data_IF_242580996670
#
_entry.id   IF_242580996670
#
_cell.length_a   1.000
_cell.length_b   1.000
_cell.length_c   1.000
_cell.angle_alpha   90.00
_cell.angle_beta   90.00
_cell.angle_gamma   90.00
#
_symmetry.space_group_name_H-M   'P 1'
#
loop_
_entity.id
_entity.type
_entity.pdbx_description
1 polymer ?
#
# COMPACT_ATOMS: atom_id res chain seq x y z
N UNK A 1 -1.29 10.29 -1.15
CA UNK A 1 -0.75 10.40 0.73
C UNK A 1 0.52 9.65 0.14
N UNK A 2 2.02 10.18 1.12
CA UNK A 2 3.02 9.40 0.68
C UNK A 2 3.07 8.27 2.36
N UNK A 3 3.81 7.38 2.71
CA UNK A 3 3.99 6.77 3.32
C UNK A 3 5.75 6.39 3.36
N UNK A 4 6.46 6.68 4.54
CA UNK A 4 8.10 6.51 4.41
C UNK A 4 8.18 5.07 4.61
N UNK A 5 8.90 4.41 4.50
CA UNK A 5 9.76 3.22 5.19
C UNK A 5 11.21 3.47 5.17
N UNK A 6 11.72 2.95 6.46
CA UNK A 6 12.81 2.57 6.31
C UNK A 6 13.61 1.59 6.01
N UNK A 7 14.41 1.49 5.50
CA UNK A 7 15.28 -0.05 5.39
C UNK A 7 16.72 0.13 5.87
N UNK A 8 17.04 -0.96 6.79
CA UNK A 8 18.38 -1.11 7.66
C UNK A 8 18.93 -2.25 7.84
N UNK A 9 19.68 -2.87 7.39
CA UNK A 9 20.15 -4.34 7.70
C UNK A 9 18.79 -5.10 7.14
N UNK A 10 18.00 -5.98 7.43
CA UNK A 10 17.21 -7.15 7.15
C UNK A 10 15.75 -6.71 8.10
N UNK A 11 15.44 -5.31 8.50
CA UNK A 11 14.53 -4.38 8.67
C UNK A 11 13.92 -3.54 8.27
N UNK A 12 12.69 -3.72 8.10
CA UNK A 12 11.95 -2.35 7.48
C UNK A 12 11.18 -1.89 8.40
N UNK A 13 11.02 -0.58 8.52
CA UNK A 13 10.25 0.00 9.90
C UNK A 13 9.31 1.02 8.77
N UNK A 14 7.81 1.11 8.99
CA UNK A 14 7.56 2.06 8.88
C UNK A 14 7.72 3.71 9.30
N UNK A 15 7.22 4.61 8.90
CA UNK A 15 7.38 5.85 9.76
C UNK A 15 5.99 6.68 9.93
N UNK A 16 5.36 6.81 11.18
CA UNK A 16 5.43 6.35 12.63
C UNK A 16 5.70 4.97 13.00
N UNK A 17 6.83 4.03 13.46
CA UNK A 17 6.83 3.37 13.61
C UNK A 17 5.95 2.66 14.79
N UNK A 18 5.06 3.41 15.30
CA UNK A 18 3.64 2.51 16.14
C UNK A 18 2.67 1.93 15.93
N UNK A 19 2.76 2.03 14.16
CA UNK A 19 1.66 1.73 13.26
C UNK A 19 1.89 1.13 12.40
N UNK A 20 0.96 -0.43 11.84
CA UNK A 20 1.07 -0.76 10.81
C UNK A 20 0.69 0.26 9.77
N UNK A 21 1.78 -0.25 8.52
CA UNK A 21 1.85 0.08 6.95
C UNK A 21 0.31 -0.03 6.69
N UNK A 22 -0.86 1.25 6.77
CA UNK A 22 -2.15 1.53 5.85
C UNK A 22 -1.73 1.99 5.11
N UNK A 23 -2.41 1.43 3.78
CA UNK A 23 -1.89 1.78 2.26
C UNK A 23 -3.49 1.87 1.93
N UNK A 24 -4.07 2.65 2.97
CA UNK A 24 -5.73 2.95 2.24
C UNK A 24 -6.57 2.40 2.52
N UNK A 25 -8.04 2.69 1.84
CA UNK A 25 -8.67 1.35 1.84
C UNK A 25 -8.71 0.91 0.61
N UNK A 26 -9.94 -0.55 0.01
CA UNK A 26 -9.57 -0.97 -1.77
C UNK A 26 -9.90 0.22 -2.28
N UNK A 27 -10.69 1.20 -2.45
CA UNK A 27 -11.62 2.25 -3.18
C UNK A 27 -10.20 3.20 -3.76
N UNK A 28 -9.04 3.36 -2.96
CA UNK A 28 -8.09 4.32 -3.31
C UNK A 28 -7.08 3.98 -4.06
N UNK A 29 -7.57 2.35 -4.60
CA UNK A 29 -6.54 1.94 -6.06
C UNK A 29 -5.51 2.28 -6.50
N UNK A 30 -4.49 2.48 -5.54
CA UNK A 30 -3.11 2.50 -5.43
C UNK A 30 -2.62 4.32 -5.76
N UNK A 31 -3.39 5.14 -5.27
CA UNK A 31 -3.17 6.39 -5.10
C UNK A 31 -2.34 6.63 -4.17
N UNK A 32 -1.54 5.49 -3.63
CA UNK A 32 -0.41 6.31 -2.26
C UNK A 32 1.05 5.68 -2.87
N UNK A 33 2.02 6.70 -2.53
CA UNK A 33 3.01 6.46 -2.32
C UNK A 33 3.79 6.39 -1.51
N UNK A 34 5.22 5.09 -1.72
CA UNK A 34 5.92 4.82 -0.81
C UNK A 34 7.32 5.90 -0.74
N UNK A 35 8.22 6.50 -0.05
CA UNK A 35 9.15 6.71 0.31
C UNK A 35 9.90 5.55 0.86
N UNK A 36 11.04 5.42 0.18
CA UNK A 36 12.15 4.64 1.07
C UNK A 36 13.55 5.52 1.37
N UNK A 37 13.65 5.12 2.93
CA UNK A 37 14.80 6.10 3.36
C UNK A 37 15.47 4.67 3.60
N UNK A 38 17.29 4.30 2.70
CA UNK A 38 17.64 3.40 2.89
C UNK A 38 19.20 3.74 3.99
N UNK A 39 19.13 2.50 4.47
CA UNK A 39 20.56 3.11 5.44
C UNK A 39 22.02 2.34 4.65
N UNK A 40 22.87 2.57 5.51
CA UNK A 40 24.04 2.51 3.99
C UNK A 40 24.08 1.08 3.23
N UNK A 41 23.63 0.17 4.61
CA UNK A 41 24.19 -1.62 3.56
C UNK A 41 22.99 -1.67 2.16
N UNK A 42 22.02 -0.85 2.32
CA UNK A 42 21.32 -0.74 0.79
C UNK A 42 21.84 -0.09 -0.24
N UNK A 43 22.33 0.56 -0.01
CA UNK A 43 23.58 1.96 -0.96
C UNK A 43 23.86 1.23 -1.94
N UNK A 44 23.68 1.53 -3.42
CA UNK A 44 23.95 1.42 -4.33
C UNK A 44 23.65 -0.36 -4.78
N UNK A 45 22.45 -0.99 -4.10
CA UNK A 45 21.63 -2.33 -4.73
C UNK A 45 20.85 -1.46 -5.47
N UNK A 46 20.21 -2.21 -6.93
CA UNK A 46 19.44 -2.55 -7.45
C UNK A 46 18.24 -2.99 -6.65
N UNK A 47 16.99 -2.32 -5.56
CA UNK A 47 16.10 -2.34 -5.17
C UNK A 47 14.83 -2.46 -5.97
N UNK A 48 14.29 -3.87 -5.44
CA UNK A 48 12.79 -4.21 -6.18
C UNK A 48 11.95 -4.27 -4.93
N UNK A 49 10.34 -3.65 -4.91
CA UNK A 49 9.40 -4.19 -3.80
C UNK A 49 8.48 -5.00 -4.42
N UNK A 50 8.05 -6.11 -4.20
CA UNK A 50 7.28 -7.79 -4.47
C UNK A 50 6.07 -7.30 -3.24
N UNK A 51 4.95 -6.72 -4.09
CA UNK A 51 3.59 -6.72 -3.13
C UNK A 51 2.92 -7.76 -3.33
N UNK A 52 2.58 -8.35 -2.03
CA UNK A 52 2.29 -9.88 -2.21
C UNK A 52 0.25 -8.57 -1.70
N UNK A 53 -1.09 -9.38 -2.67
CA UNK A 53 -2.53 -8.60 -2.22
C UNK A 53 -2.95 -9.19 -0.62
N UNK A 54 -3.50 -9.08 0.00
CA UNK A 54 -3.95 -9.67 1.25
C UNK A 54 -4.82 -10.32 1.01
N UNK A 55 -4.64 -11.54 1.91
CA UNK A 55 -5.83 -12.96 1.74
C UNK A 55 -5.33 -13.47 -0.27
N UNK A 56 -4.62 -12.58 -0.79
CA UNK A 56 -3.86 -13.30 -2.56
C UNK A 56 -3.83 -14.47 -2.30
N UNK A 57 -3.62 -15.02 -3.40
CA UNK A 57 -2.62 -16.40 -3.72
C UNK A 57 -1.38 -16.01 -4.29
N UNK A 58 -0.30 -16.74 -4.18
CA UNK A 58 1.45 -16.64 -4.69
C UNK A 58 1.28 -15.61 -6.19
N UNK A 59 0.38 -15.87 -6.70
CA UNK A 59 0.56 -15.17 -8.52
C UNK A 59 0.00 -13.62 -8.15
N UNK A 60 -0.59 -13.62 -7.31
CA UNK A 60 -1.26 -12.26 -6.94
C UNK A 60 0.03 -10.92 -6.93
N UNK A 61 1.17 -11.65 -7.02
CA UNK A 61 2.59 -10.58 -6.45
C UNK A 61 2.60 -9.76 -7.46
N UNK A 62 2.84 -8.32 -7.35
CA UNK A 62 3.29 -7.53 -8.16
C UNK A 62 4.52 -6.88 -7.87
N UNK A 63 5.83 -6.68 -8.70
CA UNK A 63 6.97 -6.49 -8.63
C UNK A 63 7.17 -4.90 -9.09
N UNK A 64 7.33 -3.99 -8.74
CA UNK A 64 8.14 -2.78 -8.95
C UNK A 64 9.66 -2.46 -8.57
N UNK A 65 10.38 -1.88 -9.87
CA UNK A 65 11.30 -1.59 -9.56
C UNK A 65 11.73 -0.03 -8.52
N UNK A 66 12.26 0.14 -7.72
CA UNK A 66 12.35 1.23 -7.12
C UNK A 66 13.19 2.46 -7.41
N UNK A 67 12.69 3.73 -7.95
CA UNK A 67 13.87 4.79 -8.60
C UNK A 67 14.94 4.93 -7.87
N UNK A 68 15.87 5.51 -8.12
CA UNK A 68 17.22 6.14 -7.13
C UNK A 68 16.40 6.64 -6.16
N UNK A 69 15.82 7.67 -6.55
CA UNK A 69 15.05 8.44 -5.46
C UNK A 69 14.20 7.79 -4.17
N UNK A 70 14.34 6.76 -4.57
CA UNK A 70 13.20 5.75 -3.58
C UNK A 70 12.07 6.55 -3.39
N UNK A 71 11.44 6.86 -3.92
CA UNK A 71 9.94 7.87 -4.25
C UNK A 71 8.98 6.41 -5.26
N UNK A 72 7.91 5.80 -5.16
CA UNK A 72 7.46 5.19 -6.02
C UNK A 72 6.10 4.76 -5.92
N UNK A 73 5.24 5.09 -6.65
CA UNK A 73 3.48 4.76 -6.60
C UNK A 73 2.99 3.10 -6.45
N UNK A 74 2.12 2.77 -5.29
CA UNK A 74 1.62 1.87 -5.13
C UNK A 74 1.07 1.16 -6.28
N UNK A 75 1.03 -0.23 -6.62
CA UNK A 75 0.67 -0.43 -7.94
C UNK A 75 -0.84 -0.94 -7.51
N UNK A 76 -2.08 -0.47 -8.47
CA UNK A 76 -3.11 -0.94 -7.76
C UNK A 76 -3.85 -1.79 -7.50
N UNK A 77 -3.37 -2.68 -7.67
CA UNK A 77 -3.42 -4.38 -7.71
C UNK A 77 -2.97 -4.52 -5.99
N UNK A 78 -1.78 -3.99 -5.69
CA UNK A 78 -1.39 -4.10 -3.79
C UNK A 78 -2.53 -3.78 -3.36
N UNK A 79 -4.15 -2.73 -3.82
CA UNK A 79 -4.70 -1.95 -2.74
C UNK A 79 -6.15 -3.13 -3.42
N UNK A 80 -6.49 -4.07 -4.18
CA UNK A 80 -7.35 -4.36 -4.98
C UNK A 80 -7.99 -5.04 -4.03
N UNK A 81 -7.55 -5.79 -2.55
CA UNK A 81 -8.72 -6.63 -2.17
C UNK A 81 -8.08 -6.22 -0.16
N UNK A 82 -8.64 -6.36 0.43
CA UNK A 82 -9.05 -6.49 1.56
C UNK A 82 -8.84 -7.56 2.49
N UNK A 83 -8.39 -7.83 3.73
CA UNK A 83 -8.71 -8.93 4.50
C UNK A 83 -7.92 -8.41 5.80
N UNK A 84 -8.99 -8.91 7.00
CA UNK A 84 -9.29 -8.50 8.00
C UNK A 84 -8.07 -9.90 8.98
N UNK A 85 -7.97 -11.09 8.51
CA UNK A 85 -7.05 -12.05 8.60
C UNK A 85 -5.51 -12.56 8.18
N UNK A 86 -5.54 -11.51 7.18
CA UNK A 86 -4.26 -11.70 6.34
C UNK A 86 -3.57 -10.66 5.62
N UNK A 87 -2.58 -10.00 6.57
CA UNK A 87 -2.82 -8.76 5.59
C UNK A 87 -1.39 -8.85 4.28
N UNK A 88 -1.55 -8.03 3.83
CA UNK A 88 -0.33 -8.08 2.23
C UNK A 88 0.73 -7.52 2.90
N UNK A 89 1.64 -8.14 1.88
CA UNK A 89 3.49 -8.04 2.59
C UNK A 89 4.30 -7.33 1.06
N UNK A 90 5.02 -6.49 1.91
CA UNK A 90 6.09 -5.63 0.83
C UNK A 90 7.18 -6.52 1.13
N UNK A 91 7.41 -6.92 0.28
CA UNK A 91 9.08 -7.62 0.09
C UNK A 91 10.11 -6.61 -1.11
N UNK A 92 11.05 -6.10 -0.13
CA UNK A 92 12.20 -5.52 -0.69
C UNK A 92 13.29 -6.55 -0.72
N UNK A 93 13.49 -6.43 -1.81
CA UNK A 93 15.20 -7.32 -2.21
C UNK A 93 16.42 -6.51 -3.05
N UNK A 94 17.09 -6.18 -2.20
CA UNK A 94 18.16 -5.41 -2.77
C UNK A 94 19.27 -6.31 -3.82
N UNK A 95 19.84 -5.84 -4.97
CA UNK A 95 19.99 -6.81 -5.95
C UNK A 95 21.46 -5.72 -6.25
N UNK A 96 22.44 -6.48 -6.06
CA UNK A 96 24.03 -6.61 -6.17
C UNK A 96 24.03 -7.34 -7.79
N UNK A 97 24.24 -6.71 -8.93
CA UNK A 97 24.85 -7.60 -10.23
C UNK A 97 23.82 -8.65 -10.73
N UNK A 98 22.56 -8.44 -9.91
CA UNK A 98 21.76 -9.22 -10.53
C UNK A 98 21.34 -10.79 -10.04
N UNK A 99 22.16 -10.90 -8.12
CA UNK A 99 22.04 -11.62 -7.39
C UNK A 99 21.48 -11.04 -6.21
N UNK A 100 20.54 -11.60 -5.28
CA UNK A 100 19.92 -10.73 -3.86
C UNK A 100 21.21 -11.21 -3.19
N UNK A 101 21.39 -9.34 -2.53
CA UNK A 101 22.20 -9.46 -1.06
C UNK A 101 21.85 -9.24 0.06
N UNK A 102 20.30 -8.58 0.22
CA UNK A 102 19.09 -8.29 1.19
C UNK A 102 17.82 -8.44 1.09
N UNK A 103 17.26 -8.68 1.66
CA UNK A 103 15.48 -8.67 1.80
C UNK A 103 14.82 -8.87 2.89
N UNK A 104 13.66 -8.03 2.62
CA UNK A 104 13.15 -7.88 3.53
C UNK A 104 11.94 -7.40 3.70
N UNK A 105 10.65 -8.40 4.62
CA UNK A 105 9.15 -8.06 4.58
C UNK A 105 8.81 -7.56 5.62
N UNK A 106 8.00 -6.69 4.54
CA UNK A 106 7.02 -5.64 5.85
C UNK A 106 5.34 -5.84 5.56
N UNK A 107 4.47 -6.45 6.67
CA UNK A 107 3.15 -6.48 6.39
C UNK A 107 2.72 -5.00 6.08
N UNK A 108 1.64 -4.98 5.58
CA UNK A 108 0.53 -4.05 5.44
C UNK A 108 -0.54 -3.96 5.57
N UNK A 109 -1.40 -2.85 5.39
CA UNK A 109 -2.97 -3.14 5.71
C UNK A 109 -3.35 -2.81 4.66
N UNK A 110 -5.08 -2.87 4.38
CA UNK A 110 -5.83 -2.54 3.25
C UNK A 110 -7.14 -2.71 3.89
N UNK A 111 -7.78 -1.30 4.39
CA UNK A 111 -9.00 -1.16 4.89
C UNK A 111 -10.41 -1.72 3.70
N UNK A 112 -11.23 -1.93 4.33
CA UNK A 112 -12.35 -2.58 3.19
C UNK A 112 -13.26 -1.15 3.34
N UNK A 113 -13.74 -1.21 1.85
CA UNK A 113 -14.83 0.05 2.03
C UNK A 113 -16.28 -0.42 2.13
N UNK A 114 -16.52 0.47 3.23
CA UNK A 114 -18.29 -0.34 3.79
C UNK A 114 -19.25 0.38 2.04
N UNK A 115 -18.84 -0.73 1.40
CA UNK A 115 -20.23 -0.28 0.54
C UNK A 115 -21.78 0.05 0.66
N UNK A 116 -22.27 1.17 0.81
CA UNK A 116 -23.40 1.49 1.30
C UNK A 116 -24.69 0.42 1.29
N UNK A 117 -25.05 -0.70 1.74
CA UNK A 117 -25.50 -1.97 1.67
C UNK A 117 -26.11 -2.39 2.82
N UNK A 118 -27.33 -1.84 3.76
CA UNK A 118 -28.63 -0.98 3.28
C UNK A 118 -29.42 -1.27 4.88
N UNK A 119 -30.53 -0.71 4.61
CA UNK A 119 -31.55 -0.95 4.25
C UNK A 119 -32.12 0.47 3.87
N UNK A 120 -33.09 0.55 2.46
CA UNK A 120 -34.31 1.89 2.61
C UNK A 120 -34.52 2.86 3.34
N UNK A 121 -33.45 3.87 3.78
CA UNK A 121 -33.81 5.11 4.10
C UNK A 121 -34.92 5.75 3.54
N UNK A 122 -35.96 5.64 3.88
CA UNK A 122 -37.20 6.57 3.58
C UNK A 122 -36.48 8.17 2.44
N UNK A 123 -36.62 7.75 1.68
CA UNK A 123 -36.26 9.15 0.67
C UNK A 123 -35.59 10.28 1.30
N UNK A 124 -34.02 10.27 1.47
CA UNK A 124 -33.16 11.51 1.58
C UNK A 124 -33.18 12.41 0.41
N UNK A 125 -34.05 13.43 0.73
CA UNK A 125 -34.08 13.83 -0.83
C UNK A 125 -33.03 14.46 -1.37
N UNK A 126 -33.07 14.08 -2.72
CA UNK A 126 -31.38 14.65 -4.01
C UNK A 126 -31.17 16.11 -3.42
N UNK A 127 -29.67 16.00 -3.31
CA UNK A 127 -29.57 17.61 -3.51
C UNK A 127 -30.27 18.42 -4.45
N UNK A 128 -30.44 18.14 -5.63
CA UNK A 128 -31.10 18.60 -6.69
C UNK A 128 -32.81 19.27 -5.74
N UNK A 129 -33.17 18.12 -5.21
CA UNK A 129 -34.70 18.74 -4.10
C UNK A 129 -34.53 19.47 -3.15
N UNK A 130 -32.93 19.88 -2.59
CA UNK A 130 -33.08 20.39 -1.21
C UNK A 130 -32.54 22.11 -1.71
N UNK A 131 -31.95 22.08 -3.30
CA UNK A 131 -31.42 23.11 -4.11
C UNK A 131 -32.54 23.98 -3.72
N UNK A 132 -33.99 23.08 -4.77
CA UNK A 132 -34.74 23.86 -5.15
C UNK A 132 -36.24 23.88 -3.70
N UNK A 133 -35.62 23.72 -2.62
CA UNK A 133 -36.96 23.66 -1.84
C UNK A 133 -35.88 25.63 -0.65
N UNK A 134 -34.71 25.95 -1.17
CA UNK A 134 -34.52 27.19 -0.74
C UNK A 134 -34.07 28.57 -1.42
N UNK A 135 -35.15 28.15 -2.62
CA UNK A 135 -35.80 29.33 -3.56
C UNK A 135 -36.99 29.86 -3.49
#
# INVERSE_FOLDING_TARGET
>A
MIHTIRLSGCFARPDPPDRPLFLGLRSCYGTQQIQLELAPEWEGLTITATFRVPGGRARDAVRVLVPPEGLFDVPPEATASSSLTQPGTIVFAGLAEGVQRLSVTLPYEVGDTLSPAGPEQNATPTVLDQAIAQT
#
